data_IF_218347786478
#
_entry.id   IF_218347786478
#
_cell.length_a   1.000
_cell.length_b   1.000
_cell.length_c   1.000
_cell.angle_alpha   90.00
_cell.angle_beta   90.00
_cell.angle_gamma   90.00
#
_symmetry.space_group_name_H-M   'P 1'
#
loop_
_entity.id
_entity.type
_entity.pdbx_description
1 polymer ?
#
# COMPACT_ATOMS: atom_id res chain seq x y z
N UNK A 1 18.43 -7.59 -19.07
CA UNK A 1 18.51 -7.75 -17.89
C UNK A 1 18.74 -6.55 -17.04
N UNK A 2 17.92 -5.83 -16.05
CA UNK A 2 18.24 -4.87 -15.41
C UNK A 2 19.31 -4.91 -14.54
N UNK A 3 20.37 -4.15 -14.31
CA UNK A 3 21.55 -4.43 -13.52
C UNK A 3 20.43 -3.75 -11.78
N UNK A 4 20.69 -4.97 -10.98
CA UNK A 4 20.51 -3.86 -9.55
C UNK A 4 20.72 -3.07 -9.50
N UNK A 5 21.57 -2.25 -10.29
CA UNK A 5 22.13 -0.98 -9.62
C UNK A 5 20.87 -0.28 -10.25
N UNK A 6 20.47 -0.23 -10.96
CA UNK A 6 18.99 0.56 -12.15
C UNK A 6 18.49 0.32 -11.46
N UNK A 7 17.83 -1.14 -10.71
CA UNK A 7 16.66 -1.09 -9.73
C UNK A 7 16.72 -0.52 -7.98
N UNK A 8 17.78 -0.47 -7.94
CA UNK A 8 17.37 0.55 -6.87
C UNK A 8 17.41 2.04 -7.16
N UNK A 9 18.26 2.73 -8.49
CA UNK A 9 18.70 3.81 -8.34
C UNK A 9 17.09 4.28 -9.12
N UNK A 10 16.00 3.48 -9.84
CA UNK A 10 14.56 3.60 -9.70
C UNK A 10 14.02 4.11 -9.07
N UNK A 11 13.85 3.20 -7.63
CA UNK A 11 13.16 3.34 -6.39
C UNK A 11 13.73 5.01 -5.93
N UNK A 12 14.85 5.06 -5.79
CA UNK A 12 15.40 6.27 -5.42
C UNK A 12 14.75 7.69 -6.06
N UNK A 13 15.23 7.66 -7.33
CA UNK A 13 14.44 8.57 -8.20
C UNK A 13 13.14 8.74 -7.78
N UNK A 14 12.24 7.56 -7.57
CA UNK A 14 10.60 7.98 -7.39
C UNK A 14 10.28 8.58 -6.19
N UNK A 15 11.46 7.74 -4.97
CA UNK A 15 11.49 8.58 -4.00
C UNK A 15 11.37 10.02 -3.87
N UNK A 16 12.34 10.24 -4.50
CA UNK A 16 13.33 11.72 -4.56
C UNK A 16 11.90 12.96 -5.30
N UNK A 17 11.31 12.32 -5.92
CA UNK A 17 10.43 13.04 -7.19
C UNK A 17 9.04 12.98 -6.31
N UNK A 18 8.19 11.98 -6.06
CA UNK A 18 7.22 12.01 -5.28
C UNK A 18 6.97 11.60 -4.06
N UNK A 19 7.86 11.23 -2.98
CA UNK A 19 8.17 10.64 -1.37
C UNK A 19 8.08 9.28 -1.54
N UNK A 20 7.76 8.81 -2.53
CA UNK A 20 7.39 7.55 -2.79
C UNK A 20 7.61 6.74 -3.88
N UNK A 21 8.24 5.62 -3.79
CA UNK A 21 8.00 4.30 -5.18
C UNK A 21 6.92 3.19 -4.54
N UNK A 22 6.64 2.98 -5.79
CA UNK A 22 5.66 1.84 -5.61
C UNK A 22 5.65 0.46 -6.00
N UNK A 23 5.41 -0.89 -5.81
CA UNK A 23 5.15 -1.74 -6.52
C UNK A 23 3.68 -2.55 -6.58
N UNK A 24 3.54 -2.72 -7.85
CA UNK A 24 2.53 -3.53 -7.76
C UNK A 24 2.52 -5.02 -8.37
N UNK A 25 2.15 -6.39 -8.09
CA UNK A 25 2.15 -7.03 -7.83
C UNK A 25 0.88 -7.77 -8.24
N UNK A 26 0.88 -8.50 -9.55
CA UNK A 26 0.23 -9.27 -10.11
C UNK A 26 -0.49 -10.54 -9.37
N UNK A 27 -1.79 -10.82 -9.24
CA UNK A 27 -2.42 -12.06 -8.67
C UNK A 27 -1.55 -13.39 -9.08
N UNK A 28 -1.69 -14.47 -8.67
CA UNK A 28 -0.83 -15.74 -9.19
C UNK A 28 -1.65 -16.81 -8.97
N UNK A 29 -3.06 -16.71 -8.40
CA UNK A 29 -4.26 -17.37 -7.88
C UNK A 29 -3.44 -17.84 -6.88
N UNK A 30 -2.97 -18.12 -5.72
CA UNK A 30 -2.55 -18.31 -4.21
C UNK A 30 -2.67 -17.07 -3.51
N UNK A 31 -2.19 -16.00 -4.05
CA UNK A 31 -1.42 -14.57 -3.35
C UNK A 31 -2.57 -13.54 -4.20
N UNK A 32 -3.64 -13.20 -3.64
CA UNK A 32 -3.97 -11.39 -4.24
C UNK A 32 -2.76 -10.93 -4.90
N UNK A 33 -3.73 -9.87 -5.52
CA UNK A 33 -3.19 -9.00 -6.23
C UNK A 33 -2.60 -7.80 -5.23
N UNK A 34 -1.67 -7.12 -5.12
CA UNK A 34 -1.26 -6.16 -3.76
C UNK A 34 -0.28 -5.09 -4.39
N UNK A 35 -0.44 -4.21 -3.74
CA UNK A 35 0.35 -2.66 -4.19
C UNK A 35 0.69 -1.82 -3.24
N UNK A 36 2.04 -1.56 -2.84
CA UNK A 36 3.09 -1.48 -1.83
C UNK A 36 3.64 -0.33 -2.14
N UNK A 37 3.98 0.56 -0.97
CA UNK A 37 5.00 1.75 -0.65
C UNK A 37 6.22 1.92 -0.30
N UNK A 38 7.16 2.28 -1.26
CA UNK A 38 9.14 2.10 -0.26
C UNK A 38 9.06 3.99 -0.20
N UNK A 39 8.90 4.52 0.88
CA UNK A 39 10.05 5.65 0.78
C UNK A 39 9.35 6.58 2.23
N UNK A 40 8.13 5.79 2.75
CA UNK A 40 7.54 6.57 3.77
C UNK A 40 8.30 6.41 5.20
N UNK A 41 8.89 5.41 4.90
CA UNK A 41 9.96 4.53 6.13
C UNK A 41 10.97 5.60 6.53
N UNK A 42 11.25 6.11 5.60
CA UNK A 42 12.47 7.37 5.53
C UNK A 42 11.97 8.82 6.38
N UNK A 43 10.86 9.07 6.57
CA UNK A 43 10.58 9.88 6.88
C UNK A 43 9.87 9.64 8.38
N UNK A 44 10.07 8.10 8.81
CA UNK A 44 9.38 7.77 10.21
C UNK A 44 8.60 7.75 9.80
N UNK A 45 7.63 7.40 8.74
CA UNK A 45 5.75 6.95 8.82
C UNK A 45 5.79 5.84 8.04
N UNK A 46 4.40 5.10 8.24
CA UNK A 46 4.76 3.64 7.95
C UNK A 46 4.27 3.77 6.30
N UNK A 47 4.79 2.20 5.76
CA UNK A 47 4.67 2.29 4.53
C UNK A 47 2.90 1.47 4.03
N UNK A 48 2.58 1.91 2.92
CA UNK A 48 1.24 1.69 2.58
C UNK A 48 0.92 0.56 2.00
N UNK A 49 0.30 -0.57 2.11
CA UNK A 49 -0.43 -1.92 1.07
C UNK A 49 -1.72 -1.83 1.39
N UNK A 50 -2.11 -1.86 -0.13
CA UNK A 50 -3.54 -2.20 -0.34
C UNK A 50 -3.43 -3.66 -1.13
N UNK A 51 -4.01 -4.41 -0.94
CA UNK A 51 -4.49 -5.75 -0.85
C UNK A 51 -5.75 -5.44 -1.94
N UNK A 52 -5.60 -7.01 -3.06
CA UNK A 52 -6.71 -6.70 -4.16
C UNK A 52 -6.58 -6.41 -5.43
N UNK A 53 -7.27 -7.18 -6.69
CA UNK A 53 -7.46 -6.97 -7.87
C UNK A 53 -7.80 -5.56 -8.60
N UNK A 54 -7.03 -4.34 -8.28
CA UNK A 54 -7.49 -2.92 -8.49
C UNK A 54 -6.51 -3.01 -9.82
N UNK A 55 -7.07 -2.25 -10.94
CA UNK A 55 -6.08 -1.66 -11.97
C UNK A 55 -4.89 -0.91 -11.35
N UNK A 56 -3.80 -0.72 -12.35
CA UNK A 56 -2.70 -0.44 -11.53
C UNK A 56 -2.49 1.03 -11.55
N UNK A 57 -3.41 2.04 -12.26
CA UNK A 57 -3.54 3.29 -12.09
C UNK A 57 -4.36 3.75 -11.19
N UNK A 58 -5.36 3.23 -10.80
CA UNK A 58 -6.35 3.01 -9.24
C UNK A 58 -5.76 3.02 -8.55
N UNK A 59 -4.91 2.02 -8.22
CA UNK A 59 -4.14 1.38 -7.03
C UNK A 59 -3.08 2.31 -6.62
N UNK A 60 -2.23 2.51 -7.54
CA UNK A 60 -1.30 3.64 -7.85
C UNK A 60 -1.80 5.45 -7.13
N UNK A 61 -3.11 5.54 -7.92
CA UNK A 61 -4.13 6.96 -7.34
C UNK A 61 -3.83 6.84 -6.04
N UNK A 62 -4.79 5.67 -5.81
CA UNK A 62 -5.28 5.81 -4.41
C UNK A 62 -3.70 5.83 -2.97
N UNK A 63 -2.64 4.50 -3.03
CA UNK A 63 -1.56 5.15 -2.19
C UNK A 63 -0.55 6.57 -2.45
N UNK A 64 -0.67 6.92 -4.01
CA UNK A 64 -0.14 7.96 -3.98
C UNK A 64 -0.82 9.65 -2.84
N UNK A 65 -2.42 9.29 -3.16
CA UNK A 65 -3.17 10.22 -2.26
C UNK A 65 -2.84 10.34 -0.83
N UNK A 66 -3.11 8.73 -0.46
CA UNK A 66 -2.53 8.47 1.19
C UNK A 66 -1.44 8.78 1.41
N UNK A 67 -0.25 8.45 0.78
CA UNK A 67 0.74 8.87 1.17
C UNK A 67 1.31 10.36 1.34
N UNK A 68 0.65 10.89 0.03
CA UNK A 68 0.78 12.51 0.46
C UNK A 68 0.17 13.12 1.23
N UNK A 69 -0.98 13.08 1.99
CA UNK A 69 -1.56 13.56 3.18
C UNK A 69 -0.96 12.62 4.24
N UNK A 70 -0.17 11.51 4.80
CA UNK A 70 0.01 11.18 5.59
C UNK A 70 1.98 12.12 6.04
N UNK A 71 2.36 12.24 5.01
CA UNK A 71 3.54 13.16 4.80
C UNK A 71 2.98 14.42 5.05
N UNK A 72 2.34 14.94 4.12
CA UNK A 72 2.04 16.48 4.61
C UNK A 72 1.40 16.44 6.14
N UNK A 73 0.57 15.48 6.55
CA UNK A 73 -0.22 15.58 8.14
C UNK A 73 1.46 15.48 9.43
N UNK A 74 2.58 14.78 8.41
CA UNK A 74 3.43 14.38 9.31
C UNK A 74 3.13 13.52 10.55
N UNK A 75 1.94 11.99 9.92
CA UNK A 75 1.68 11.44 11.19
C UNK A 75 1.04 10.15 10.37
N UNK A 76 0.59 8.95 10.86
CA UNK A 76 0.14 8.15 10.47
C UNK A 76 -1.10 8.31 10.55
N UNK A 77 -2.31 7.92 9.19
CA UNK A 77 -3.05 7.45 9.00
C UNK A 77 -3.93 6.54 9.57
N UNK A 78 -5.05 7.11 10.02
CA UNK A 78 -6.27 5.62 10.94
C UNK A 78 -7.54 6.05 10.28
N UNK A 79 -8.72 5.34 10.06
CA UNK A 79 -9.97 5.20 9.76
C UNK A 79 -10.19 5.52 8.39
N UNK A 80 -10.80 6.16 7.98
CA UNK A 80 -11.87 6.32 6.77
C UNK A 80 -11.07 7.62 6.41
N UNK A 81 -10.77 7.98 5.06
CA UNK A 81 -9.78 8.76 4.62
C UNK A 81 -10.12 9.15 3.31
N UNK A 82 -11.15 10.02 3.13
CA UNK A 82 -11.58 10.75 2.12
C UNK A 82 -10.13 10.73 0.80
N UNK A 83 -10.43 10.26 -0.61
CA UNK A 83 -9.48 9.99 -1.39
C UNK A 83 -10.05 10.72 -2.78
N UNK A 84 -11.45 11.14 -2.53
CA UNK A 84 -11.97 11.34 -3.78
C UNK A 84 -12.81 10.78 -4.45
N UNK A 85 -13.27 9.68 -4.22
CA UNK A 85 -14.24 8.70 -4.56
C UNK A 85 -15.56 8.42 -4.18
N UNK A 86 -16.49 8.01 -4.37
CA UNK A 86 -17.65 7.72 -3.43
C UNK A 86 -17.49 7.78 -2.28
N UNK A 87 -16.34 6.66 -1.98
CA UNK A 87 -16.53 6.10 -0.84
C UNK A 87 -14.90 6.39 -0.05
N UNK A 88 -14.70 6.00 1.22
CA UNK A 88 -13.54 6.59 1.46
C UNK A 88 -12.65 5.26 1.42
N UNK A 89 -11.44 5.67 1.49
CA UNK A 89 -10.38 4.76 1.55
C UNK A 89 -10.36 4.60 3.18
N UNK A 90 -10.25 3.15 3.77
CA UNK A 90 -10.21 2.52 4.82
C UNK A 90 -8.73 2.11 5.21
N UNK A 91 -8.26 3.32 6.67
CA UNK A 91 -6.96 3.17 6.76
C UNK A 91 -6.70 2.30 8.08
N UNK A 92 -5.64 1.01 8.45
CA UNK A 92 -5.88 0.59 9.47
C UNK A 92 -4.17 -0.30 9.46
N UNK A 93 -3.90 -0.39 10.67
CA UNK A 93 -2.29 -1.25 11.22
C UNK A 93 -2.31 -2.40 10.68
N UNK A 94 -1.32 -2.95 9.77
CA UNK A 94 -1.16 -4.14 9.04
C UNK A 94 -0.41 -5.08 10.40
N UNK A 95 -0.54 -6.16 10.55
CA UNK A 95 -0.16 -7.08 11.50
C UNK A 95 1.66 -7.44 10.55
N UNK A 96 2.48 -7.42 11.50
CA UNK A 96 3.71 -7.99 11.37
C UNK A 96 3.78 -9.01 10.78
N UNK A 97 3.27 -9.82 10.35
CA UNK A 97 3.47 -11.40 9.58
C UNK A 97 2.74 -10.99 7.88
N UNK A 98 1.81 -10.15 7.83
CA UNK A 98 1.88 -8.85 6.61
C UNK A 98 2.67 -8.19 6.39
N UNK A 99 3.58 -7.40 7.31
CA UNK A 99 4.70 -7.02 6.30
C UNK A 99 5.39 -7.58 5.62
N UNK A 100 5.93 -8.94 6.59
CA UNK A 100 7.01 -9.69 6.51
C UNK A 100 6.81 -10.48 4.70
N UNK A 101 5.16 -10.81 4.75
CA UNK A 101 4.80 -11.41 3.40
C UNK A 101 4.67 -10.06 2.20
N UNK A 102 4.01 -8.80 2.52
CA UNK A 102 3.65 -8.48 1.57
C UNK A 102 4.93 -7.39 0.87
N UNK A 103 5.58 -7.11 1.99
CA UNK A 103 6.67 -5.53 1.75
C UNK A 103 8.09 -5.93 2.07
N UNK A 104 8.11 -7.23 1.27
CA UNK A 104 10.09 -7.98 1.72
C UNK A 104 10.97 -6.82 0.67
N UNK A 105 10.48 -5.63 -0.56
CA UNK A 105 11.06 -5.01 -0.88
C UNK A 105 11.83 -4.08 -0.08
N UNK A 106 10.65 -3.12 0.63
CA UNK A 106 10.93 -2.31 1.89
C UNK A 106 12.28 -2.38 3.03
N UNK A 107 12.14 -4.29 3.59
CA UNK A 107 13.02 -4.44 4.37
C UNK A 107 14.95 -4.00 3.51
N UNK A 108 14.27 -4.86 2.56
CA UNK A 108 15.64 -4.93 1.34
C UNK A 108 16.26 -3.58 0.74
N UNK A 109 15.12 -2.58 0.88
CA UNK A 109 16.13 -1.49 0.13
C UNK A 109 16.61 -0.63 1.81
N UNK A 110 15.97 -0.98 2.87
CA UNK A 110 16.44 0.07 4.37
C UNK A 110 17.20 -0.99 4.92
N UNK A 111 17.69 -1.86 4.29
CA UNK A 111 18.59 -3.24 4.96
C UNK A 111 18.56 -3.39 6.14
N UNK A 112 16.72 -3.43 7.01
CA UNK A 112 16.04 -3.51 8.05
C UNK A 112 14.86 -3.81 8.24
N UNK A 113 14.41 -4.66 9.14
CA UNK A 113 13.11 -4.82 8.97
C UNK A 113 11.80 -4.07 10.02
N UNK A 114 12.80 -2.91 10.52
CA UNK A 114 12.45 -2.12 11.61
C UNK A 114 11.59 -1.03 11.06
N UNK A 115 9.61 -1.14 10.19
CA UNK A 115 9.50 -0.18 9.49
C UNK A 115 7.69 -1.09 9.81
N UNK A 116 6.98 -0.01 9.79
CA UNK A 116 5.38 -0.51 10.25
C UNK A 116 4.87 -0.37 8.95
N UNK A 117 3.73 -1.17 8.88
CA UNK A 117 2.66 -0.42 7.56
C UNK A 117 1.47 -0.98 7.86
N UNK A 118 0.75 -0.07 7.19
CA UNK A 118 -0.69 0.37 6.69
C UNK A 118 -1.45 -0.04 5.79
N UNK A 119 -2.56 -0.96 5.96
CA UNK A 119 -3.24 -1.37 5.54
C UNK A 119 -4.30 -0.71 4.76
N UNK A 120 -4.04 -0.65 3.27
CA UNK A 120 -5.71 0.40 3.07
C UNK A 120 -7.10 -0.76 2.44
N UNK A 121 -7.98 -0.63 2.62
CA UNK A 121 -9.33 -0.99 2.52
C UNK A 121 -10.01 -0.23 1.69
N UNK A 122 -10.21 -1.19 0.45
CA UNK A 122 -11.39 -0.46 -0.42
C UNK A 122 -12.75 -1.71 -0.47
N UNK A 123 -13.77 -0.45 -0.82
CA UNK A 123 -14.87 -1.16 0.09
C UNK A 123 -15.39 -1.80 -1.92
N UNK A 124 -16.69 -2.85 -1.37
CA UNK A 124 -17.44 -3.18 -2.57
C UNK A 124 -18.14 -1.61 -3.61
N UNK A 125 -19.22 -2.41 -4.66
CA UNK A 125 -19.88 -1.06 -5.21
C UNK A 125 -20.43 -0.32 -4.58
N UNK A 126 -20.92 -1.33 -3.29
CA UNK A 126 -22.06 -0.58 -2.72
C UNK A 126 -21.74 -0.24 -1.35
N UNK A 127 -20.74 0.09 -1.08
CA UNK A 127 -19.69 0.50 0.27
C UNK A 127 -19.07 -0.45 1.24
N UNK A 128 -19.24 -1.80 1.12
CA UNK A 128 -19.27 -2.80 2.07
C UNK A 128 -17.54 -3.17 1.64
N UNK A 129 -17.16 -2.96 3.13
CA UNK A 129 -15.39 -2.92 3.07
C UNK A 129 -15.06 -4.62 3.71
N UNK A 130 -13.68 -4.81 3.06
CA UNK A 130 -13.41 -6.28 3.55
C UNK A 130 -13.48 -6.80 4.92
N UNK A 131 -14.30 -7.76 4.91
CA UNK A 131 -14.42 -8.33 6.74
C UNK A 131 -16.08 -8.16 6.71
N UNK A 132 -16.63 -6.83 6.26
CA UNK A 132 -17.87 -6.99 6.83
C UNK A 132 -18.64 -8.10 6.09
N UNK A 133 -20.22 -8.11 6.89
CA UNK A 133 -21.01 -8.99 6.17
C UNK A 133 -21.71 -8.58 4.77
N UNK A 134 -21.60 -9.63 3.88
CA UNK A 134 -22.14 -9.09 2.45
C UNK A 134 -21.12 -8.13 1.66
N UNK A 135 -19.95 -7.43 2.01
CA UNK A 135 -19.00 -7.55 1.19
C UNK A 135 -18.59 -8.62 -0.29
N UNK A 136 -18.70 -8.01 -1.85
CA UNK A 136 -18.17 -8.83 -2.22
C UNK A 136 -17.21 -9.73 -2.65
N UNK A 137 -17.31 -11.07 -2.95
CA UNK A 137 -16.44 -11.67 -2.76
C UNK A 137 -14.89 -11.48 -3.56
N UNK A 138 -14.87 -10.39 -4.45
CA UNK A 138 -13.91 -10.32 -5.76
C UNK A 138 -13.05 -8.94 -4.78
N UNK A 139 -13.86 -8.05 -3.76
CA UNK A 139 -13.24 -7.06 -2.53
C UNK A 139 -13.20 -7.62 -1.11
N UNK A 140 -13.58 -8.69 -1.07
CA UNK A 140 -13.41 -9.38 0.44
C UNK A 140 -12.11 -9.83 0.24
N UNK A 141 -11.11 -9.32 0.79
CA UNK A 141 -9.23 -9.60 0.64
C UNK A 141 -9.21 -9.67 1.99
N UNK A 142 -7.95 -10.65 2.68
CA UNK A 142 -7.51 -10.94 3.94
C UNK A 142 -7.05 -9.03 4.67
N UNK A 143 -8.22 -9.20 5.66
CA UNK A 143 -7.30 -8.17 6.72
C UNK A 143 -5.79 -8.71 7.05
N UNK A 144 -5.34 -7.33 6.58
CA UNK A 144 -3.28 -7.95 7.31
C UNK A 144 -3.21 -7.49 8.11
#
# INVERSE_FOLDING_TARGET
>A
MIDASDFYAAIERNIARSGQHLFLIFADGETPAFAYSIGNALQGLPELLLIGNFSPRFAGSIINELGRKMRDARRPLEGDIDVGGRFPARVRQASAQARQRFTLQVGRYLRHEEYDVLQVLLCDPDGVYPGEPGCAPAYDVPLA
#
